data_IF_843723966012
#
_entry.id   IF_843723966012
#
_cell.length_a   1.000
_cell.length_b   1.000
_cell.length_c   1.000
_cell.angle_alpha   90.00
_cell.angle_beta   90.00
_cell.angle_gamma   90.00
#
_symmetry.space_group_name_H-M   'P 1'
#
loop_
_entity.id
_entity.type
_entity.pdbx_description
1 polymer ?
#
# COMPACT_ATOMS: atom_id res chain seq x y z
N UNK A 1 17.97 13.98 -16.05
CA UNK A 1 17.42 14.08 -14.57
C UNK A 1 15.81 13.34 -14.25
N UNK A 2 16.01 12.47 -13.54
CA UNK A 2 14.95 11.80 -12.87
C UNK A 2 14.29 12.61 -11.46
N UNK A 3 13.17 12.62 -11.84
CA UNK A 3 11.81 13.52 -11.04
C UNK A 3 11.33 11.94 -10.51
N UNK A 4 10.93 11.77 -8.88
CA UNK A 4 10.13 10.48 -8.56
C UNK A 4 10.06 11.56 -7.15
N UNK A 5 8.48 11.42 -7.23
CA UNK A 5 7.36 11.35 -5.76
C UNK A 5 6.51 10.41 -5.65
N UNK A 6 6.30 10.66 -4.36
CA UNK A 6 5.56 9.42 -3.70
C UNK A 6 4.01 9.10 -4.28
N UNK A 7 4.18 8.23 -4.30
CA UNK A 7 2.59 7.20 -4.90
C UNK A 7 1.47 7.51 -3.70
N UNK A 8 0.60 7.34 -4.27
CA UNK A 8 -0.60 6.70 -2.99
C UNK A 8 -0.43 5.74 -2.16
N UNK A 9 -0.35 6.19 -0.91
CA UNK A 9 0.09 5.66 0.43
C UNK A 9 -1.56 5.36 1.26
N UNK A 10 -2.06 4.51 0.95
CA UNK A 10 -3.25 4.35 1.97
C UNK A 10 -3.25 2.84 3.04
N UNK A 11 -3.73 3.46 4.19
CA UNK A 11 -3.16 2.65 5.26
C UNK A 11 -5.11 2.53 5.96
N UNK A 12 -4.86 0.94 5.84
CA UNK A 12 -6.25 0.83 6.75
C UNK A 12 -6.17 0.41 8.35
N UNK A 13 -6.67 1.28 8.78
CA UNK A 13 -7.00 1.01 9.93
C UNK A 13 -8.29 0.32 10.39
N UNK A 14 -7.90 -1.04 11.20
CA UNK A 14 -9.33 -1.96 11.73
C UNK A 14 -8.81 -3.23 12.71
N UNK A 15 -9.73 -3.45 13.16
CA UNK A 15 -9.26 -4.48 14.24
C UNK A 15 -9.17 -5.86 13.20
N UNK A 16 -8.53 -6.90 13.43
CA UNK A 16 -8.25 -7.96 12.48
C UNK A 16 -9.70 -8.77 12.27
N UNK A 17 -10.49 -8.83 13.12
CA UNK A 17 -12.18 -9.70 13.29
C UNK A 17 -13.07 -8.44 13.45
N UNK A 18 -12.89 -7.10 13.30
CA UNK A 18 -13.56 -6.36 13.20
C UNK A 18 -13.48 -5.50 11.59
N UNK A 19 -12.62 -5.73 10.81
CA UNK A 19 -12.50 -4.87 9.47
C UNK A 19 -13.36 -5.18 8.57
N UNK A 20 -14.19 -6.57 8.82
CA UNK A 20 -14.83 -7.02 8.04
C UNK A 20 -16.80 -6.30 8.63
N UNK A 21 -16.47 -5.76 9.74
CA UNK A 21 -17.63 -4.46 10.22
C UNK A 21 -17.43 -3.23 9.88
N UNK A 22 -16.37 -2.83 10.73
CA UNK A 22 -15.67 -1.20 10.20
C UNK A 22 -14.69 -1.24 9.92
N UNK A 23 -14.32 -0.14 8.72
CA UNK A 23 -12.47 0.12 8.72
C UNK A 23 -12.48 1.42 8.21
N UNK A 24 -11.81 1.87 8.73
CA UNK A 24 -10.98 3.29 8.44
C UNK A 24 -10.45 2.94 7.97
N UNK A 25 -10.24 4.24 6.30
CA UNK A 25 -8.92 4.12 5.69
C UNK A 25 -8.58 5.45 5.92
N UNK A 26 -6.99 5.91 5.82
CA UNK A 26 -6.19 7.32 5.85
C UNK A 26 -5.05 7.13 4.67
N UNK A 27 -5.87 7.82 3.55
CA UNK A 27 -5.22 7.90 2.66
C UNK A 27 -4.02 9.08 3.16
N UNK A 28 -2.58 8.55 2.83
CA UNK A 28 -1.78 9.69 2.58
C UNK A 28 -0.82 9.83 0.81
N UNK A 29 -1.60 10.86 0.73
CA UNK A 29 -1.20 10.89 -0.95
C UNK A 29 -0.05 12.36 -1.31
N UNK A 30 1.08 12.13 -1.63
CA UNK A 30 1.64 12.97 -1.93
C UNK A 30 1.73 13.63 -3.30
N UNK A 31 1.13 12.98 -4.02
CA UNK A 31 0.84 13.20 -6.06
C UNK A 31 -0.28 13.98 -5.34
N UNK A 32 -1.17 13.56 -4.52
CA UNK A 32 -2.62 14.67 -4.70
C UNK A 32 -2.66 15.64 -3.72
N UNK A 33 -1.83 15.81 -2.80
CA UNK A 33 -1.62 16.91 -2.28
C UNK A 33 -1.16 18.34 -2.90
N UNK A 34 -0.42 17.91 -4.06
CA UNK A 34 -0.40 18.82 -5.14
C UNK A 34 -1.07 19.03 -6.09
N UNK A 35 -1.84 18.02 -6.23
CA UNK A 35 -2.51 18.31 -7.64
C UNK A 35 -3.01 16.55 -7.87
N UNK A 36 -3.36 16.06 -9.24
CA UNK A 36 -3.85 14.79 -9.68
C UNK A 36 -2.26 14.27 -10.24
N UNK A 37 -2.59 12.96 -10.33
CA UNK A 37 -0.47 12.28 -11.01
C UNK A 37 -1.02 13.10 -12.71
N UNK A 38 -1.95 13.37 -12.87
CA UNK A 38 -2.31 14.01 -14.46
C UNK A 38 -1.51 15.27 -14.25
N UNK A 39 -1.66 16.10 -13.15
CA UNK A 39 -1.13 17.60 -13.07
C UNK A 39 0.21 17.16 -12.63
N UNK A 40 1.05 16.34 -12.11
CA UNK A 40 2.37 15.89 -12.15
C UNK A 40 3.11 15.66 -13.28
N UNK A 41 2.21 14.81 -14.78
CA UNK A 41 2.66 14.82 -15.53
C UNK A 41 2.61 15.63 -16.76
N UNK A 42 1.77 16.27 -16.75
CA UNK A 42 1.56 17.85 -17.58
C UNK A 42 2.71 19.07 -16.74
N UNK A 43 3.20 18.71 -15.66
CA UNK A 43 4.10 19.76 -15.41
C UNK A 43 5.43 19.63 -15.89
N UNK A 44 5.59 18.20 -15.81
CA UNK A 44 6.88 17.43 -16.57
C UNK A 44 7.02 17.81 -17.53
N UNK A 45 5.98 17.61 -18.66
CA UNK A 45 5.85 17.70 -19.81
C UNK A 45 6.29 19.72 -20.10
N UNK A 46 5.44 20.11 -19.05
CA UNK A 46 5.90 21.65 -19.62
C UNK A 46 6.92 22.00 -19.58
N UNK A 47 8.08 21.93 -18.25
CA UNK A 47 9.46 21.78 -17.92
C UNK A 47 9.99 21.55 -19.05
N UNK A 48 10.26 19.89 -19.64
CA UNK A 48 10.49 19.70 -20.77
C UNK A 48 11.01 20.46 -21.74
N UNK A 49 9.74 20.84 -22.51
CA UNK A 49 9.39 22.30 -23.28
C UNK A 49 10.03 23.40 -22.87
N UNK A 50 10.08 23.78 -21.71
CA UNK A 50 10.51 24.93 -21.42
C UNK A 50 12.49 24.98 -21.71
N UNK A 51 13.16 23.79 -20.74
CA UNK A 51 14.12 23.29 -21.19
C UNK A 51 15.18 21.80 -22.00
N UNK A 52 14.44 22.36 -23.57
CA UNK A 52 15.05 20.97 -24.12
C UNK A 52 16.24 20.18 -24.34
N UNK A 53 16.97 21.23 -23.28
CA UNK A 53 18.38 20.68 -23.07
C UNK A 53 18.62 19.73 -21.80
N UNK A 54 17.76 19.29 -21.01
CA UNK A 54 17.32 18.70 -20.21
C UNK A 54 16.70 17.18 -20.61
N UNK A 55 17.26 15.99 -20.13
CA UNK A 55 16.58 14.90 -20.47
C UNK A 55 15.74 15.17 -19.42
N UNK A 56 14.47 14.92 -18.93
CA UNK A 56 13.49 14.42 -17.86
C UNK A 56 12.61 13.64 -17.79
N UNK A 57 12.92 12.73 -16.55
CA UNK A 57 12.23 11.73 -16.67
C UNK A 57 11.55 11.22 -15.56
N UNK A 58 10.16 11.08 -16.20
CA UNK A 58 9.01 10.86 -14.96
C UNK A 58 9.10 9.75 -14.10
N UNK A 59 8.83 9.27 -12.63
CA UNK A 59 8.88 8.45 -12.06
C UNK A 59 8.29 8.61 -10.64
N UNK A 60 7.73 7.20 -9.89
CA UNK A 60 7.11 7.47 -8.40
C UNK A 60 7.52 6.36 -7.77
N UNK A 61 7.83 6.46 -6.62
CA UNK A 61 8.44 5.90 -5.23
C UNK A 61 6.71 5.52 -4.67
N UNK A 62 6.84 4.49 -4.69
CA UNK A 62 5.58 3.64 -4.46
C UNK A 62 6.15 2.80 -3.03
N UNK A 63 5.16 2.09 -1.97
CA UNK A 63 4.89 1.04 -0.88
C UNK A 63 3.94 0.27 -1.82
N UNK A 64 4.34 -0.92 -2.10
CA UNK A 64 3.75 -1.84 -3.26
C UNK A 64 2.87 -2.75 -1.95
N UNK A 65 3.52 -3.21 -0.75
CA UNK A 65 2.90 -3.94 0.18
C UNK A 65 3.67 -3.03 1.89
N UNK A 66 2.76 -3.30 2.81
CA UNK A 66 2.52 -3.69 4.13
C UNK A 66 1.26 -4.62 4.92
N UNK A 67 1.73 -5.08 5.95
CA UNK A 67 0.95 -5.06 6.56
C UNK A 67 0.66 -5.28 8.26
N UNK A 68 -0.58 -5.31 9.08
CA UNK A 68 -0.39 -5.17 10.36
C UNK A 68 0.09 -6.64 11.05
N UNK A 69 0.61 -6.40 11.46
CA UNK A 69 1.08 -7.57 12.84
C UNK A 69 0.41 -7.39 14.05
N UNK A 70 -0.03 -8.78 14.56
CA UNK A 70 -1.17 -7.60 15.68
C UNK A 70 -1.30 -9.13 16.73
N UNK A 71 -0.55 -8.84 18.05
CA UNK A 71 -0.31 -9.19 19.15
C UNK A 71 -1.68 -8.89 20.07
N UNK A 72 -2.90 -9.81 19.88
CA UNK A 72 -3.99 -9.67 20.87
C UNK A 72 -3.32 -9.29 22.43
N UNK A 73 -2.84 -10.40 22.89
CA UNK A 73 -2.38 -10.95 23.83
C UNK A 73 -1.39 -9.12 24.60
N UNK A 74 -0.79 -9.27 23.97
CA UNK A 74 -0.25 -7.73 24.11
C UNK A 74 -0.24 -6.83 23.86
N UNK A 75 -1.63 -6.70 23.16
CA UNK A 75 -2.47 -4.95 22.73
C UNK A 75 -1.37 -4.59 21.90
N UNK A 76 -0.22 -5.10 21.07
CA UNK A 76 0.40 -4.48 19.86
C UNK A 76 0.25 -4.58 18.62
N UNK A 77 0.37 -3.69 17.86
CA UNK A 77 -0.54 -3.49 17.01
C UNK A 77 0.83 -3.12 15.98
N UNK A 78 2.07 -3.91 15.39
CA UNK A 78 3.10 -3.01 14.76
C UNK A 78 2.47 -3.51 13.34
N UNK A 79 2.95 -2.27 12.47
CA UNK A 79 3.12 -1.93 10.85
C UNK A 79 4.32 -2.02 10.45
N UNK A 80 4.36 -3.78 9.58
CA UNK A 80 5.51 -3.67 8.95
C UNK A 80 5.86 -3.40 7.08
N UNK A 81 6.72 -3.61 6.97
CA UNK A 81 7.04 -3.26 5.42
C UNK A 81 6.97 -1.83 5.13
N UNK A 82 6.65 -0.49 5.77
CA UNK A 82 5.96 0.35 5.60
C UNK A 82 6.83 1.38 4.45
N UNK A 83 7.92 1.17 4.58
CA UNK A 83 9.52 1.85 4.34
C UNK A 83 9.97 0.82 3.15
N UNK A 84 9.74 0.09 2.68
CA UNK A 84 9.83 -0.90 1.80
C UNK A 84 9.31 -0.30 0.22
N UNK A 85 10.16 1.02 -0.13
CA UNK A 85 9.96 1.21 -1.40
C UNK A 85 10.26 0.70 -3.13
N UNK A 86 9.66 0.55 -3.65
CA UNK A 86 9.81 0.66 -5.36
C UNK A 86 9.81 1.83 -5.88
N UNK A 87 10.97 2.18 -6.91
CA UNK A 87 10.44 3.61 -7.69
C UNK A 87 10.15 3.07 -9.44
N UNK A 88 9.29 3.44 -9.87
CA UNK A 88 8.47 3.10 -11.38
C UNK A 88 9.37 4.30 -12.06
N UNK A 89 9.93 4.12 -13.07
CA UNK A 89 10.56 5.12 -13.48
C UNK A 89 9.77 5.21 -15.07
N UNK A 90 9.54 5.97 -16.32
CA UNK A 90 9.29 6.15 -17.49
C UNK A 90 8.24 4.92 -17.68
N UNK A 91 7.09 5.06 -17.37
CA UNK A 91 5.74 4.36 -17.75
C UNK A 91 4.97 4.99 -18.77
N UNK A 92 5.58 6.31 -19.02
CA UNK A 92 4.87 6.94 -20.30
C UNK A 92 3.54 7.39 -20.35
N UNK A 93 2.49 6.87 -19.83
CA UNK A 93 1.42 6.86 -19.23
C UNK A 93 0.75 7.57 -17.75
N UNK A 94 -0.21 8.54 -17.66
CA UNK A 94 -1.41 8.25 -16.62
C UNK A 94 -1.99 7.28 -15.99
N UNK A 95 -2.36 6.13 -17.06
CA UNK A 95 -3.16 5.11 -16.83
C UNK A 95 -2.16 4.10 -16.25
N UNK A 96 -0.99 3.54 -17.11
CA UNK A 96 -0.08 3.37 -16.57
C UNK A 96 0.53 3.21 -14.66
N UNK A 97 1.33 4.35 -14.65
CA UNK A 97 0.94 4.57 -13.29
C UNK A 97 -0.30 4.67 -12.10
N UNK A 98 -1.25 4.58 -12.66
CA UNK A 98 -2.58 4.41 -11.82
C UNK A 98 -2.88 3.16 -11.93
N UNK A 99 -2.53 2.27 -12.72
CA UNK A 99 -2.78 0.84 -12.35
C UNK A 99 -1.74 -0.27 -12.22
N UNK A 100 -0.54 0.64 -11.21
CA UNK A 100 0.40 0.08 -10.21
C UNK A 100 0.00 -0.58 -9.48
N UNK A 101 0.40 -2.05 -9.04
CA UNK A 101 -0.20 -2.97 -7.88
C UNK A 101 0.62 -1.99 -6.56
N UNK A 102 -0.07 -1.46 -6.31
CA UNK A 102 0.37 -0.93 -4.79
C UNK A 102 -1.03 -1.18 -3.94
N UNK A 103 -1.07 -1.09 -2.27
CA UNK A 103 -2.19 -1.15 -1.93
C UNK A 103 -2.50 0.23 -2.09
N UNK A 104 -3.76 0.34 -2.15
CA UNK A 104 -5.08 1.23 -2.13
C UNK A 104 -5.32 1.84 -3.86
N UNK A 105 -4.46 1.17 -4.77
CA UNK A 105 -4.42 1.87 -5.69
C UNK A 105 -5.75 1.27 -6.45
N UNK A 106 -6.49 1.95 -7.66
CA UNK A 106 -7.90 1.72 -8.42
C UNK A 106 -8.08 0.23 -8.46
N UNK A 107 -6.46 0.03 -9.41
CA UNK A 107 -7.21 -1.21 -10.04
C UNK A 107 -6.43 -2.88 -8.98
N UNK A 108 -6.35 -2.54 -7.90
CA UNK A 108 -5.57 -3.05 -6.78
C UNK A 108 -7.17 -3.74 -6.78
N UNK A 109 -8.54 -3.28 -6.59
CA UNK A 109 -9.72 -3.83 -5.98
C UNK A 109 -10.29 -5.14 -7.05
N UNK A 110 -10.08 -5.83 -6.43
CA UNK A 110 -10.78 -7.22 -6.90
C UNK A 110 -11.61 -7.63 -5.65
N UNK A 111 -12.76 -8.03 -6.35
CA UNK A 111 -13.75 -8.62 -5.45
C UNK A 111 -13.24 -10.17 -4.78
N UNK A 112 -13.15 -10.40 -3.22
CA UNK A 112 -12.58 -11.62 -3.08
C UNK A 112 -13.47 -12.30 -2.30
N UNK A 113 -13.07 -13.76 -2.00
CA UNK A 113 -14.19 -14.39 -1.32
C UNK A 113 -14.73 -14.14 0.20
N UNK A 114 -13.91 -12.96 1.05
CA UNK A 114 -13.83 -12.86 1.94
C UNK A 114 -14.37 -11.30 2.06
N UNK A 115 -15.04 -10.48 0.73
CA UNK A 115 -15.83 -9.55 0.46
C UNK A 115 -17.43 -10.15 1.00
N UNK A 116 -17.75 -10.90 1.00
CA UNK A 116 -18.89 -11.65 1.41
C UNK A 116 -18.87 -11.95 3.18
N UNK A 117 -17.99 -11.60 3.55
CA UNK A 117 -18.38 -10.99 5.06
C UNK A 117 -18.45 -9.67 5.46
N UNK A 118 -18.39 -8.77 4.74
CA UNK A 118 -18.52 -7.71 4.28
C UNK A 118 -20.04 -6.86 4.47
N UNK A 119 -20.45 -8.25 3.65
CA UNK A 119 -22.24 -8.57 3.57
C UNK A 119 -22.87 -8.62 5.04
N UNK A 120 -22.40 -8.76 5.85
CA UNK A 120 -22.77 -9.06 7.63
C UNK A 120 -24.18 -8.15 7.93
N UNK A 121 -23.90 -6.78 7.38
CA UNK A 121 -24.88 -5.58 7.76
C UNK A 121 -26.26 -6.16 6.82
N UNK A 122 -26.19 -6.98 5.63
CA UNK A 122 -27.73 -6.98 5.18
C UNK A 122 -28.32 -7.93 6.25
N UNK A 123 -27.71 -8.87 7.10
CA UNK A 123 -28.89 -9.56 8.02
C UNK A 123 -29.09 -8.92 8.91
N UNK A 124 -29.04 -7.55 9.19
CA UNK A 124 -29.39 -6.72 10.16
C UNK A 124 -30.60 -5.95 9.52
N UNK A 125 -30.81 -5.83 7.92
CA UNK A 125 -31.45 -5.06 6.64
C UNK A 125 -32.60 -5.85 7.18
N UNK A 126 -32.57 -7.35 6.84
CA UNK A 126 -33.33 -8.49 6.99
C UNK A 126 -34.01 -8.82 8.27
N UNK A 127 -33.70 -8.68 9.49
CA UNK A 127 -34.12 -8.68 10.37
C UNK A 127 -35.25 -7.35 10.76
N UNK A 128 -34.86 -5.96 9.91
CA UNK A 128 -35.93 -5.17 10.10
C UNK A 128 -36.81 -5.54 8.92
N UNK A 129 -36.88 -5.92 7.96
CA UNK A 129 -38.04 -6.69 7.19
C UNK A 129 -39.05 -7.40 7.49
N UNK A 130 -38.12 -8.51 8.17
CA UNK A 130 -38.48 -9.46 8.41
C UNK A 130 -39.96 -9.35 9.86
N UNK A 131 -39.17 -8.77 10.63
CA UNK A 131 -39.39 -8.89 12.21
C UNK A 131 -39.83 -7.19 12.81
N UNK A 132 -39.51 -6.65 12.26
CA UNK A 132 -39.28 -4.83 12.62
C UNK A 132 -41.11 -4.37 13.17
N UNK A 133 -41.77 -5.26 12.23
CA UNK A 133 -43.30 -5.05 12.30
C UNK A 133 -43.45 -5.09 14.07
N UNK A 134 -43.04 -6.41 14.40
CA UNK A 134 -43.31 -6.97 15.58
C UNK A 134 -42.75 -6.56 16.95
N UNK A 135 -41.54 -5.55 16.68
CA UNK A 135 -40.71 -5.37 17.85
C UNK A 135 -40.94 -3.50 17.74
N UNK A 136 -40.31 -2.99 18.77
CA UNK A 136 -40.39 -1.21 18.60
C UNK A 136 -39.49 -0.75 17.98
N UNK A 137 -40.78 -0.37 17.09
CA UNK A 137 -40.36 1.29 15.52
C UNK A 137 -39.15 1.26 16.01
N UNK A 138 -38.65 2.10 17.08
CA UNK A 138 -37.69 3.05 17.49
C UNK A 138 -35.87 2.15 17.18
N UNK A 139 -36.13 0.69 17.47
CA UNK A 139 -35.33 -0.31 17.80
C UNK A 139 -34.87 -0.47 16.28
N UNK A 140 -35.94 -1.00 15.72
CA UNK A 140 -36.19 -1.43 13.98
C UNK A 140 -35.32 -0.22 12.96
N UNK A 141 -35.42 0.64 13.65
CA UNK A 141 -34.95 2.07 12.95
C UNK A 141 -33.91 2.04 12.94
N UNK A 142 -33.24 2.32 14.55
CA UNK A 142 -31.73 2.15 14.59
C UNK A 142 -31.64 0.90 14.18
N UNK A 143 -31.76 -0.39 14.22
CA UNK A 143 -31.07 -1.29 13.66
C UNK A 143 -30.88 -0.98 12.02
N UNK A 144 -31.84 -0.52 11.43
CA UNK A 144 -31.94 -0.43 10.02
C UNK A 144 -30.89 0.98 9.65
N UNK A 145 -30.47 1.89 10.46
CA UNK A 145 -29.74 2.88 10.10
C UNK A 145 -28.49 2.42 10.42
N UNK A 146 -28.21 1.71 11.60
CA UNK A 146 -26.69 1.11 11.57
C UNK A 146 -26.71 0.31 10.78
N UNK A 147 -27.15 -0.73 10.28
CA UNK A 147 -26.99 -1.55 9.27
C UNK A 147 -26.44 -1.07 7.57
N UNK A 148 -27.45 0.24 7.18
CA UNK A 148 -26.64 0.95 6.19
C UNK A 148 -26.06 1.53 6.51
N UNK A 149 -25.31 2.11 7.30
CA UNK A 149 -24.08 2.89 7.53
C UNK A 149 -23.24 2.21 7.17
N UNK A 150 -22.78 0.51 7.97
CA UNK A 150 -22.20 -0.30 8.20
C UNK A 150 -21.73 -0.82 6.41
N UNK A 151 -23.31 -0.83 5.91
CA UNK A 151 -23.12 -1.61 4.60
C UNK A 151 -22.33 -0.58 3.56
N UNK A 152 -22.47 0.83 4.07
CA UNK A 152 -21.94 1.77 3.05
C UNK A 152 -20.80 1.77 3.53
N UNK A 153 -20.02 2.20 4.64
CA UNK A 153 -18.54 1.77 4.99
C UNK A 153 -17.92 0.86 4.58
N UNK A 154 -18.18 -0.44 4.97
CA UNK A 154 -17.63 -1.73 4.18
C UNK A 154 -17.27 -1.58 2.64
N UNK A 155 -18.62 -0.87 1.94
CA UNK A 155 -18.36 -1.11 -0.02
C UNK A 155 -17.70 -2.81 -0.03
N UNK A 156 -18.18 -3.49 0.13
CA UNK A 156 -17.75 -4.95 -0.14
C UNK A 156 -17.14 -5.57 -1.78
N UNK A 157 -17.36 -4.39 -2.49
CA UNK A 157 -16.80 -4.50 -3.71
C UNK A 157 -15.71 -3.62 -4.26
N UNK A 158 -14.55 -2.52 -3.37
CA UNK A 158 -14.34 -2.45 -3.31
C UNK A 158 -12.52 -3.15 -2.66
N UNK A 159 -12.42 -3.87 -2.57
CA UNK A 159 -11.85 -4.93 -1.83
C UNK A 159 -10.55 -4.60 -2.50
N UNK A 160 -9.55 -3.92 -1.70
CA UNK A 160 -8.32 -4.84 -3.08
C UNK A 160 -7.59 -5.73 -2.71
N UNK A 161 -6.91 -6.51 -3.97
CA UNK A 161 -6.42 -7.42 -4.30
C UNK A 161 -5.24 -8.06 -3.01
N UNK A 162 -4.64 -6.68 -2.55
CA UNK A 162 -3.61 -6.99 -0.93
C UNK A 162 -4.05 -6.13 -0.16
N UNK A 163 -4.30 -6.95 0.74
CA UNK A 163 -4.72 -6.30 2.14
C UNK A 163 -4.02 -6.47 3.16
N UNK A 164 -3.21 -5.62 3.80
CA UNK A 164 -2.77 -5.34 4.89
C UNK A 164 -3.23 -6.20 6.49
N UNK A 165 -4.25 -6.96 6.27
CA UNK A 165 -4.54 -7.91 7.16
C UNK A 165 -4.00 -9.50 6.80
N UNK A 166 -3.54 -9.46 5.59
CA UNK A 166 -3.32 -10.83 5.18
C UNK A 166 -2.09 -11.52 5.66
N UNK A 167 -1.14 -10.27 6.63
CA UNK A 167 -0.57 -10.97 7.10
C UNK A 167 0.86 -10.81 6.22
N UNK A 168 2.08 -11.86 6.66
CA UNK A 168 3.43 -11.22 5.51
C UNK A 168 3.63 -12.19 4.55
N UNK A 169 3.15 -11.37 3.03
CA UNK A 169 2.93 -12.29 1.57
C UNK A 169 4.26 -12.57 0.99
N UNK A 170 5.61 -12.57 2.09
CA UNK A 170 7.09 -12.33 1.41
C UNK A 170 7.14 -11.15 0.44
N UNK A 171 8.02 -11.47 -0.64
CA UNK A 171 8.39 -10.88 -1.63
C UNK A 171 7.75 -10.83 -2.78
N UNK A 172 6.14 -11.88 -3.08
CA UNK A 172 5.79 -11.70 -3.63
C UNK A 172 4.80 -9.96 -4.44
N UNK A 173 4.21 -9.59 -3.73
CA UNK A 173 3.78 -8.11 -3.49
C UNK A 173 4.68 -7.42 -4.26
N UNK A 174 6.05 -7.98 -4.43
CA UNK A 174 6.98 -6.47 -4.57
C UNK A 174 7.54 -7.24 -5.97
N UNK A 175 7.67 -8.64 -6.39
CA UNK A 175 7.67 -9.31 -7.75
C UNK A 175 6.81 -8.76 -8.83
N UNK A 176 4.98 -9.09 -8.03
CA UNK A 176 4.25 -8.31 -8.91
C UNK A 176 4.53 -6.80 -9.40
N UNK A 177 4.95 -6.01 -8.75
CA UNK A 177 5.20 -4.83 -9.07
C UNK A 177 6.43 -4.58 -10.23
N UNK A 178 7.53 -5.25 -10.30
CA UNK A 178 8.50 -5.31 -10.66
C UNK A 178 8.40 -5.97 -12.16
N UNK A 179 7.14 -7.07 -12.29
CA UNK A 179 6.82 -7.34 -13.60
C UNK A 179 5.85 -6.52 -14.57
N UNK A 180 5.18 -6.18 -13.35
CA UNK A 180 4.21 -5.04 -13.81
C UNK A 180 4.79 -3.60 -14.75
N UNK A 181 5.76 -3.00 -13.97
CA UNK A 181 6.56 -1.68 -14.62
C UNK A 181 7.21 -2.74 -15.89
N UNK A 182 8.47 -3.74 -16.45
CA UNK A 182 9.14 -4.15 -16.85
C UNK A 182 7.95 -4.63 -18.43
N UNK A 183 6.66 -5.14 -17.71
CA UNK A 183 6.24 -5.62 -19.04
C UNK A 183 5.86 -4.35 -19.90
N UNK A 184 5.86 -3.26 -19.17
CA UNK A 184 5.43 -1.88 -19.77
C UNK A 184 6.92 -0.55 -20.26
N UNK A 185 7.93 -1.53 -20.15
CA UNK A 185 9.11 -1.19 -20.92
C UNK A 185 9.47 -0.18 -19.23
N UNK A 186 8.84 -0.07 -18.69
CA UNK A 186 9.43 1.14 -17.50
C UNK A 186 10.48 0.12 -16.66
N UNK A 187 11.70 1.23 -16.04
CA UNK A 187 12.39 0.96 -15.26
C UNK A 187 12.13 0.55 -13.74
N UNK A 188 12.58 -0.38 -12.96
CA UNK A 188 12.19 -0.27 -11.81
C UNK A 188 13.53 -0.61 -11.10
N UNK A 189 13.79 0.35 -9.79
CA UNK A 189 14.21 0.02 -8.40
C UNK A 189 13.79 0.26 -7.49
N UNK A 190 14.53 -0.47 -6.44
CA UNK A 190 14.76 -0.37 -4.90
C UNK A 190 15.21 0.74 -4.43
N UNK A 191 14.23 1.27 -4.08
CA UNK A 191 14.67 2.90 -3.23
C UNK A 191 15.14 2.55 -1.98
N UNK A 192 16.20 2.97 -1.32
CA UNK A 192 17.09 2.61 -0.29
C UNK A 192 16.84 1.28 0.86
N UNK A 193 17.19 0.59 0.25
CA UNK A 193 17.08 -1.22 0.32
C UNK A 193 18.10 -1.01 1.92
N UNK A 194 18.78 -0.46 2.72
CA UNK A 194 19.53 -0.32 3.46
C UNK A 194 19.35 0.86 4.43
N UNK A 195 17.68 1.18 4.64
CA UNK A 195 17.33 2.21 5.43
C UNK A 195 16.99 1.88 6.61
N UNK A 196 17.95 2.05 7.38
CA UNK A 196 17.23 1.52 8.51
C UNK A 196 16.01 2.00 9.63
N UNK A 197 14.96 1.40 10.52
CA UNK A 197 14.13 2.03 10.51
C UNK A 197 14.37 3.18 12.21
N UNK A 198 13.47 3.81 11.94
CA UNK A 198 12.98 4.16 13.51
C UNK A 198 11.51 3.76 14.06
N UNK A 199 11.60 2.70 14.93
CA UNK A 199 10.13 2.50 15.61
C UNK A 199 9.74 3.58 16.45
N UNK A 200 8.81 4.09 15.87
CA UNK A 200 7.64 4.89 16.27
C UNK A 200 6.85 4.07 16.71
N UNK A 201 6.41 4.48 18.17
CA UNK A 201 5.67 4.11 18.95
C UNK A 201 3.92 4.69 19.21
N UNK A 202 3.15 4.73 19.17
CA UNK A 202 2.20 5.13 19.77
C UNK A 202 1.05 4.83 20.39
N UNK A 203 0.42 5.35 21.64
CA UNK A 203 -0.26 4.92 22.49
C UNK A 203 -1.57 5.48 22.19
N UNK A 204 -2.80 4.84 22.13
CA UNK A 204 -4.29 4.84 21.88
C UNK A 204 -4.90 4.56 23.56
N UNK A 205 -6.39 5.24 23.17
CA UNK A 205 -7.33 4.51 24.43
C UNK A 205 -6.60 4.70 25.93
N UNK A 206 -5.92 5.84 25.95
CA UNK A 206 -5.54 5.51 27.39
C UNK A 206 -3.93 4.95 27.72
N UNK A 207 -3.47 4.03 26.65
CA UNK A 207 -2.34 2.96 26.68
C UNK A 207 -2.87 1.83 26.70
N UNK A 208 -4.08 1.61 26.43
CA UNK A 208 -4.63 0.78 26.33
C UNK A 208 -4.31 -0.65 24.93
N UNK A 209 -3.94 0.52 23.83
CA UNK A 209 -3.90 -0.14 22.86
C UNK A 209 -1.71 0.75 22.32
N UNK A 210 -1.28 0.00 21.87
CA UNK A 210 -0.21 0.28 21.49
C UNK A 210 0.20 -0.48 19.71
N UNK A 211 0.35 1.14 19.14
CA UNK A 211 0.89 0.95 17.28
C UNK A 211 2.39 1.63 17.23
N UNK A 212 2.77 0.90 16.87
CA UNK A 212 4.42 0.72 16.33
C UNK A 212 4.46 0.77 14.63
N UNK A 213 5.04 1.38 14.40
CA UNK A 213 6.09 1.07 12.58
C UNK A 213 6.93 0.71 13.12
N UNK A 214 7.68 -0.42 12.00
CA UNK A 214 8.92 -0.99 11.86
C UNK A 214 9.23 -1.20 10.89
N UNK A 215 10.11 0.03 10.28
CA UNK A 215 10.64 -0.53 9.43
C UNK A 215 12.37 -0.93 9.41
N UNK A 216 12.14 -2.10 8.95
CA UNK A 216 13.72 -2.78 8.99
C UNK A 216 14.66 -2.86 7.37
N UNK A 217 15.72 -2.25 7.58
CA UNK A 217 16.30 -3.12 6.37
C UNK A 217 15.85 -3.94 5.40
N UNK A 218 15.87 -4.31 4.22
CA UNK A 218 15.15 -4.74 3.03
C UNK A 218 16.32 -5.28 2.23
N UNK A 219 17.44 -5.23 2.38
CA UNK A 219 18.49 -5.30 1.27
C UNK A 219 18.43 -6.70 0.93
N UNK A 220 17.95 -7.67 1.67
CA UNK A 220 17.55 -9.14 1.18
C UNK A 220 16.67 -9.08 -0.02
N UNK A 221 15.75 -8.22 0.12
CA UNK A 221 14.73 -8.07 -1.38
C UNK A 221 15.67 -8.55 -2.45
N UNK A 222 16.78 -7.49 -2.82
CA UNK A 222 17.64 -7.64 -4.21
C UNK A 222 17.78 -8.97 -4.37
N UNK A 223 18.14 -9.72 -3.60
CA UNK A 223 18.55 -11.84 -3.79
C UNK A 223 16.70 -12.64 -3.58
N UNK A 224 15.75 -11.97 -3.31
CA UNK A 224 14.30 -12.55 -3.39
C UNK A 224 13.95 -12.55 -4.17
N UNK A 225 14.34 -10.93 -5.08
CA UNK A 225 13.43 -10.95 -6.66
C UNK A 225 14.51 -10.60 -7.49
N UNK A 226 14.00 -10.66 -8.66
CA UNK A 226 14.55 -11.03 -9.92
C UNK A 226 13.73 -9.03 -11.13
N UNK A 227 14.73 -9.57 -11.82
CA UNK A 227 14.49 -8.24 -12.87
C UNK A 227 14.28 -7.20 -12.98
N UNK A 228 14.46 -6.46 -11.40
CA UNK A 228 13.95 -4.99 -11.50
C UNK A 228 15.90 -4.60 -12.42
N UNK A 229 15.69 -3.29 -12.78
CA UNK A 229 17.28 -2.57 -12.77
C UNK A 229 18.06 -1.80 -12.03
N UNK A 230 17.66 -1.97 -10.87
CA UNK A 230 19.04 -1.69 -9.91
C UNK A 230 18.39 -1.48 -8.70
N UNK A 231 19.33 -1.11 -7.87
CA UNK A 231 19.12 -0.47 -6.31
C UNK A 231 19.77 1.27 -5.82
N UNK A 232 18.81 1.85 -5.38
CA UNK A 232 19.71 3.30 -4.66
C UNK A 232 20.73 1.96 -3.59
N UNK A 233 22.32 2.52 -4.29
CA UNK A 233 23.55 2.24 -3.59
C UNK A 233 23.43 3.22 -2.40
N UNK A 234 23.88 4.37 -2.76
CA UNK A 234 24.04 5.70 -1.56
C UNK A 234 22.88 5.86 -0.65
N UNK A 235 22.33 5.93 0.31
CA UNK A 235 21.13 6.16 1.00
C UNK A 235 21.84 6.35 2.35
N UNK A 236 22.12 7.94 2.87
CA UNK A 236 22.63 7.93 4.04
C UNK A 236 24.24 7.51 4.04
N UNK A 237 24.89 6.82 5.31
CA UNK A 237 25.88 6.90 5.20
C UNK A 237 26.31 5.28 5.06
N UNK A 238 24.94 4.28 4.56
CA UNK A 238 24.48 3.12 4.46
C UNK A 238 25.06 2.16 3.15
N UNK A 239 26.32 1.84 2.90
CA UNK A 239 26.08 0.90 1.15
C UNK A 239 26.57 -0.11 1.47
N UNK A 240 26.23 -0.85 2.29
CA UNK A 240 26.88 -2.31 2.63
C UNK A 240 26.13 -3.41 1.86
N UNK A 241 25.17 -3.16 1.21
CA UNK A 241 24.49 -3.77 -0.42
C UNK A 241 25.17 -4.18 -1.59
N UNK A 242 25.88 -2.54 -1.86
CA UNK A 242 27.00 -2.75 -2.71
C UNK A 242 28.64 -3.02 -2.33
N UNK A 243 28.69 -3.37 -1.35
CA UNK A 243 29.93 -4.16 -0.84
C UNK A 243 30.20 -5.57 -1.29
N UNK A 244 31.60 -6.42 -1.49
CA UNK A 244 32.18 -7.29 -2.23
C UNK A 244 31.76 -8.25 -1.29
N UNK A 245 30.95 -9.04 -1.82
CA UNK A 245 30.26 -10.20 -1.40
C UNK A 245 29.37 -9.84 -0.67
N UNK A 246 28.56 -8.92 -0.92
CA UNK A 246 27.52 -8.07 -0.24
C UNK A 246 25.60 -8.93 -1.30
N UNK A 247 24.80 -8.17 -1.16
CA UNK A 247 23.46 -8.57 -1.54
C UNK A 247 23.50 -8.31 -2.94
N UNK A 248 24.36 -7.30 -3.73
CA UNK A 248 24.03 -7.39 -4.97
C UNK A 248 25.02 -8.13 -6.19
N UNK A 249 26.37 -8.76 -5.09
CA UNK A 249 26.83 -9.79 -5.44
C UNK A 249 26.44 -11.11 -5.72
N UNK A 250 25.56 -11.41 -4.89
CA UNK A 250 24.58 -12.35 -4.49
C UNK A 250 23.41 -12.09 -5.73
N UNK A 251 22.80 -11.04 -5.75
CA UNK A 251 21.64 -10.99 -6.93
C UNK A 251 22.54 -11.38 -8.30
N UNK A 252 23.70 -10.53 -8.41
CA UNK A 252 24.37 -11.11 -9.72
C UNK A 252 24.59 -12.15 -10.40
N UNK A 253 25.24 -12.94 -8.83
CA UNK A 253 25.28 -14.52 -8.94
C UNK A 253 24.18 -15.44 -9.86
N UNK A 254 23.03 -14.97 -9.22
CA UNK A 254 21.80 -15.52 -9.85
C UNK A 254 21.22 -15.21 -11.32
N UNK A 255 22.31 -14.50 -12.09
CA UNK A 255 22.42 -14.43 -13.57
C UNK A 255 23.49 -14.85 -14.34
N UNK A 256 24.58 -15.36 -13.64
CA UNK A 256 25.84 -15.66 -14.04
C UNK A 256 25.54 -17.36 -14.46
#
# INVERSE_FOLDING_TARGET
VILSDADVLKVDYGFPFLRYLISFNREENALLTQGTLKNYLDEFERVGKKYPDLILIEGVESAPYHYWDVDLLKRRWTLKRWSTHLMAIDLGTEEAYEALPVMGGEHAKIWHWSSILMLWPLLGLVYVVVYGRYRSQSLSIAIGIVSLLCLLNNMPFKVPIMDAYQGDLGWAPYQNYIEYVKKRGGLVFWAHPQAGAAVQADTFLGGLLQVERVDQPHDNALVYTDGYTGFSALYGDKISAAEPGGQWDQALGQYL
#
